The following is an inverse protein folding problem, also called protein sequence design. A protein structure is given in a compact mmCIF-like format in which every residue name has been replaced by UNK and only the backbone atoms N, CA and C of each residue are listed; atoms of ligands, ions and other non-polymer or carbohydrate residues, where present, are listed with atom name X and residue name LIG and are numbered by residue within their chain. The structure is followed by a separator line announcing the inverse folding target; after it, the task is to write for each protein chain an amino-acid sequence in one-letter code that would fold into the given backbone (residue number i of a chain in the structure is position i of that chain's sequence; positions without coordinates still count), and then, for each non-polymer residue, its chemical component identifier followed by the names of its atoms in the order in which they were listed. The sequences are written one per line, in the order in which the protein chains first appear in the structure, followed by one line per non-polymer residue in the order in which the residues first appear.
data_IF_282539200750
#
_entry.id   IF_282539200750
#
_cell.length_a   1.000
_cell.length_b   1.000
_cell.length_c   1.000
_cell.angle_alpha   90.00
_cell.angle_beta   90.00
_cell.angle_gamma   90.00
#
_symmetry.space_group_name_H-M   'P 1'
#
loop_
_entity.id
_entity.type
_entity.pdbx_description
1 polymer ?
#
# COMPACT_ATOMS: atom_id res chain seq x y z
N UNK A 1 -68.19 -21.27 9.56
CA UNK A 1 -66.70 -20.33 9.52
C UNK A 1 -65.69 -21.18 9.96
N UNK A 2 -64.64 -21.34 9.43
CA UNK A 2 -63.05 -21.78 9.37
C UNK A 2 -62.25 -21.33 9.93
N UNK A 3 -61.72 -21.64 11.42
CA UNK A 3 -60.65 -20.71 12.02
C UNK A 3 -59.72 -21.09 11.76
N UNK A 4 -59.04 -20.22 10.58
CA UNK A 4 -57.78 -20.68 10.26
C UNK A 4 -56.73 -20.15 11.59
N UNK A 5 -55.68 -21.20 12.44
CA UNK A 5 -55.07 -21.04 13.27
C UNK A 5 -54.05 -20.91 12.28
N UNK A 6 -53.18 -19.30 12.35
CA UNK A 6 -51.42 -19.65 11.64
C UNK A 6 -51.24 -19.67 13.04
N UNK A 7 -50.19 -20.84 12.66
CA UNK A 7 -49.17 -21.14 13.52
C UNK A 7 -48.33 -20.19 14.13
N UNK A 8 -48.09 -20.10 14.91
CA UNK A 8 -47.05 -18.92 15.48
C UNK A 8 -45.42 -19.27 15.17
N UNK A 9 -45.05 -20.36 14.25
CA UNK A 9 -43.95 -21.00 14.39
C UNK A 9 -43.12 -20.33 13.11
N UNK A 10 -44.15 -20.12 12.39
CA UNK A 10 -43.27 -19.31 10.82
C UNK A 10 -42.46 -18.45 10.99
N UNK A 11 -42.71 -17.08 11.67
CA UNK A 11 -42.59 -16.19 11.84
C UNK A 11 -41.19 -16.55 13.24
N UNK A 12 -40.92 -16.77 13.97
CA UNK A 12 -39.43 -17.06 14.55
C UNK A 12 -38.72 -17.80 14.28
N UNK A 13 -38.84 -18.15 12.93
CA UNK A 13 -37.53 -19.22 11.72
C UNK A 13 -37.21 -18.07 10.44
N UNK A 14 -38.45 -16.94 10.63
CA UNK A 14 -38.14 -16.06 9.31
C UNK A 14 -37.25 -15.03 10.09
N UNK A 15 -36.94 -14.85 11.44
CA UNK A 15 -36.69 -13.44 12.09
C UNK A 15 -35.28 -14.02 12.19
N UNK A 16 -35.13 -15.77 12.49
CA UNK A 16 -33.69 -16.12 13.06
C UNK A 16 -33.14 -16.51 11.94
N UNK A 17 -33.49 -16.08 10.44
CA UNK A 17 -32.87 -16.40 9.49
C UNK A 17 -32.59 -14.91 8.66
N UNK A 18 -33.14 -13.70 8.98
CA UNK A 18 -32.69 -12.74 8.80
C UNK A 18 -31.41 -12.42 10.03
N UNK A 19 -31.90 -12.72 11.49
CA UNK A 19 -30.08 -12.35 11.85
C UNK A 19 -29.11 -13.10 11.18
N UNK A 20 -29.27 -14.38 11.11
CA UNK A 20 -27.81 -14.98 10.97
C UNK A 20 -27.29 -14.67 9.00
N UNK A 21 -28.23 -13.59 8.46
CA UNK A 21 -27.88 -12.66 7.19
C UNK A 21 -27.51 -11.68 7.15
N UNK A 22 -27.94 -10.85 8.46
CA UNK A 22 -27.12 -10.25 8.78
C UNK A 22 -25.46 -10.31 9.77
N UNK A 23 -25.25 -11.45 9.55
CA UNK A 23 -23.53 -11.72 10.10
C UNK A 23 -22.69 -11.63 9.05
N UNK A 24 -23.19 -11.49 7.74
CA UNK A 24 -22.31 -11.06 6.82
C UNK A 24 -21.41 -10.24 7.10
N UNK A 25 -20.17 -10.78 7.51
CA UNK A 25 -18.79 -10.18 8.10
C UNK A 25 -18.48 -9.24 7.51
N UNK A 26 -18.41 -7.81 7.61
CA UNK A 26 -17.58 -6.75 7.27
C UNK A 26 -16.48 -7.50 7.43
N UNK A 27 -15.65 -7.53 6.65
CA UNK A 27 -14.29 -7.75 6.70
C UNK A 27 -13.27 -6.42 6.56
N UNK A 28 -13.58 -5.81 7.62
CA UNK A 28 -12.77 -4.17 8.11
C UNK A 28 -11.53 -4.79 7.83
N UNK A 29 -10.76 -4.55 6.71
CA UNK A 29 -9.56 -4.56 6.05
C UNK A 29 -8.75 -3.88 6.50
N UNK A 30 -8.45 -4.38 7.63
CA UNK A 30 -7.87 -3.11 8.56
C UNK A 30 -6.25 -3.05 8.22
N UNK A 31 -6.04 -1.77 7.41
CA UNK A 31 -4.67 -1.17 6.88
C UNK A 31 -3.80 -0.69 7.76
N UNK A 32 -3.15 -1.47 7.13
CA UNK A 32 -1.74 -2.01 8.53
C UNK A 32 -0.97 -0.11 8.35
N UNK A 33 -0.98 0.97 9.74
CA UNK A 33 -0.64 1.72 9.38
C UNK A 33 0.45 1.87 10.22
N UNK A 34 1.71 2.84 9.39
CA UNK A 34 2.90 2.76 10.36
C UNK A 34 3.76 3.72 10.08
N UNK A 35 4.84 4.65 10.68
CA UNK A 35 5.32 5.94 10.67
C UNK A 35 7.04 5.48 10.20
N UNK A 36 7.45 6.47 9.16
CA UNK A 36 8.60 6.13 8.53
C UNK A 36 9.33 7.58 8.59
N UNK A 37 10.65 7.13 8.28
CA UNK A 37 11.33 7.83 7.48
C UNK A 37 11.17 8.02 6.44
N UNK A 38 10.84 9.32 5.66
CA UNK A 38 10.74 10.07 4.09
C UNK A 38 11.66 10.27 3.90
N UNK A 39 12.14 9.59 2.38
CA UNK A 39 13.65 10.50 1.69
C UNK A 39 13.45 9.98 0.73
N UNK A 40 14.05 11.04 -0.73
CA UNK A 40 13.95 10.70 -2.15
C UNK A 40 14.83 10.37 -2.72
N UNK A 41 15.68 9.51 -3.79
CA UNK A 41 16.60 8.76 -4.35
C UNK A 41 16.74 9.25 -6.25
N UNK A 42 17.51 9.29 -6.96
CA UNK A 42 17.58 9.64 -8.02
C UNK A 42 18.21 8.26 -8.91
N UNK A 43 17.73 8.22 -10.06
CA UNK A 43 18.10 6.96 -10.99
C UNK A 43 19.15 6.76 -11.11
N UNK A 44 20.46 7.05 -10.58
CA UNK A 44 21.86 7.29 -10.95
C UNK A 44 22.82 6.65 -10.36
N UNK A 45 24.06 6.15 -11.04
CA UNK A 45 25.07 5.46 -10.48
C UNK A 45 25.73 6.00 -8.70
N UNK A 46 25.48 7.23 -8.41
CA UNK A 46 26.28 7.53 -7.05
C UNK A 46 25.16 7.21 -6.43
N UNK A 47 23.91 7.06 -6.20
CA UNK A 47 23.02 6.62 -5.54
C UNK A 47 22.93 5.28 -5.71
N UNK A 48 22.36 4.55 -6.54
CA UNK A 48 22.16 3.07 -6.83
C UNK A 48 23.49 1.99 -7.39
N UNK A 49 22.25 0.84 -7.96
CA UNK A 49 23.94 0.02 -8.40
C UNK A 49 24.52 0.42 -10.29
N UNK A 50 25.29 -0.23 -10.55
CA UNK A 50 25.52 -0.41 -11.97
C UNK A 50 24.37 -0.39 -12.98
N UNK A 51 23.28 -0.77 -12.23
CA UNK A 51 21.92 -0.63 -13.39
C UNK A 51 20.97 0.27 -12.14
N UNK A 52 20.86 1.39 -12.59
CA UNK A 52 20.33 2.41 -11.82
C UNK A 52 18.50 2.46 -12.34
N UNK A 53 19.03 2.32 -14.02
CA UNK A 53 17.44 2.32 -14.56
C UNK A 53 16.46 1.09 -13.81
N UNK A 54 17.41 -0.15 -13.26
CA UNK A 54 16.04 -1.21 -13.02
C UNK A 54 16.35 -1.48 -11.45
N UNK A 55 14.98 -1.39 -11.07
CA UNK A 55 14.69 -1.82 -9.67
C UNK A 55 15.15 -3.11 -9.41
N UNK A 56 14.79 -3.30 -7.96
CA UNK A 56 14.49 -4.54 -7.20
C UNK A 56 13.93 -5.76 -7.76
N UNK A 57 12.58 -5.45 -8.27
CA UNK A 57 11.89 -6.32 -9.00
C UNK A 57 11.83 -6.56 -10.71
N UNK A 58 13.10 -6.03 -11.18
CA UNK A 58 13.62 -6.11 -12.31
C UNK A 58 12.51 -4.77 -13.43
N UNK A 59 11.85 -3.83 -12.41
CA UNK A 59 11.08 -2.73 -13.59
C UNK A 59 11.81 -2.00 -13.85
N UNK A 60 11.99 -1.89 -15.34
CA UNK A 60 12.78 -0.32 -15.87
C UNK A 60 12.22 1.00 -15.93
N UNK A 61 12.91 1.64 -15.42
CA UNK A 61 12.76 2.98 -14.75
C UNK A 61 12.37 3.83 -16.95
N UNK A 62 11.57 4.57 -16.90
CA UNK A 62 10.95 5.15 -17.95
C UNK A 62 11.57 6.49 -17.60
N UNK A 63 12.21 7.12 -17.78
CA UNK A 63 12.80 8.34 -17.24
C UNK A 63 11.39 9.93 -18.13
N UNK A 64 10.95 9.40 -19.14
CA UNK A 64 10.14 10.73 -19.21
C UNK A 64 8.63 10.33 -19.02
N UNK A 65 8.65 9.14 -18.51
CA UNK A 65 6.95 8.98 -17.79
C UNK A 65 7.21 9.41 -16.16
N UNK A 66 8.88 9.19 -15.85
CA UNK A 66 9.09 9.80 -14.72
C UNK A 66 9.11 11.34 -14.63
N UNK A 67 9.25 12.01 -15.22
CA UNK A 67 9.34 13.64 -15.24
C UNK A 67 8.09 14.23 -15.35
N UNK A 68 6.86 13.34 -15.93
CA UNK A 68 5.74 13.73 -16.54
C UNK A 68 4.97 13.06 -15.03
N UNK A 69 5.17 12.70 -14.23
CA UNK A 69 4.43 12.21 -13.02
C UNK A 69 3.56 11.13 -12.92
N UNK A 70 4.12 10.63 -14.58
CA UNK A 70 3.33 8.98 -14.34
C UNK A 70 3.87 7.34 -14.04
N UNK A 71 4.89 7.53 -13.53
CA UNK A 71 5.39 6.75 -12.10
C UNK A 71 5.64 7.36 -11.05
N UNK A 72 4.73 6.57 -9.94
CA UNK A 72 4.93 7.15 -8.86
C UNK A 72 5.22 6.06 -8.20
N UNK A 73 6.36 5.70 -8.07
CA UNK A 73 7.54 4.08 -7.63
C UNK A 73 8.04 5.04 -6.26
N UNK A 74 8.24 3.88 -5.58
CA UNK A 74 9.53 3.96 -4.29
C UNK A 74 10.08 2.79 -3.88
N UNK A 75 11.24 2.87 -3.25
CA UNK A 75 12.35 1.73 -2.74
C UNK A 75 11.64 1.64 -1.26
N UNK A 76 11.81 0.89 -0.73
CA UNK A 76 11.37 0.37 1.39
C UNK A 76 12.38 -0.23 1.57
N UNK A 77 12.54 -0.13 2.74
CA UNK A 77 13.36 -0.73 3.66
C UNK A 77 12.81 -2.02 4.30
N UNK A 78 13.97 -3.45 4.07
CA UNK A 78 13.96 -4.58 4.21
C UNK A 78 13.03 -4.93 5.50
N UNK A 79 13.09 -4.30 6.31
CA UNK A 79 12.14 -4.32 7.95
C UNK A 79 11.20 -4.14 7.64
N UNK A 80 10.11 -3.93 6.87
CA UNK A 80 8.94 -3.29 6.39
C UNK A 80 8.16 -3.82 5.47
N UNK A 81 9.19 -5.20 5.01
CA UNK A 81 8.69 -5.39 3.46
C UNK A 81 7.70 -6.68 3.88
N UNK A 82 7.75 -7.38 5.13
CA UNK A 82 6.61 -8.45 5.60
C UNK A 82 5.10 -7.62 6.20
N UNK A 83 4.98 -6.52 6.18
CA UNK A 83 3.73 -5.69 6.07
C UNK A 83 2.93 -5.84 4.67
N UNK A 84 3.00 -5.96 3.69
CA UNK A 84 2.61 -6.36 2.98
C UNK A 84 2.44 -7.69 2.13
N UNK A 85 1.08 -8.19 1.51
CA UNK A 85 0.17 -9.30 1.40
C UNK A 85 1.56 -9.98 0.18
N UNK A 86 1.82 -11.32 0.48
CA UNK A 86 2.38 -11.72 -0.56
C UNK A 86 1.97 -11.85 -2.23
N UNK A 87 1.02 -12.09 -2.41
CA UNK A 87 0.31 -12.03 -3.66
C UNK A 87 -0.75 -10.46 -4.19
N UNK A 88 0.14 -9.51 -4.04
CA UNK A 88 -0.28 -8.32 -4.37
C UNK A 88 0.47 -7.28 -5.09
N UNK A 89 0.42 -6.83 -5.64
CA UNK A 89 1.08 -5.56 -5.94
C UNK A 89 1.36 -4.75 -4.68
N UNK A 90 2.33 -4.60 -4.28
CA UNK A 90 2.78 -3.39 -2.87
C UNK A 90 2.66 -2.71 -3.28
N UNK A 91 1.54 -1.34 -2.61
CA UNK A 91 1.05 -0.70 -2.88
C UNK A 91 1.09 0.63 -1.05
N UNK A 92 1.37 1.59 -1.41
CA UNK A 92 1.45 2.45 -0.28
C UNK A 92 1.07 4.25 -0.37
N UNK A 93 0.26 4.41 0.55
CA UNK A 93 -0.06 5.48 0.73
C UNK A 93 0.76 6.37 1.33
N UNK A 94 1.45 7.44 1.12
CA UNK A 94 2.32 8.57 2.09
C UNK A 94 1.40 9.62 2.39
N UNK A 95 1.21 10.02 3.57
CA UNK A 95 0.49 11.48 3.81
C UNK A 95 1.05 12.22 3.42
N UNK A 96 0.78 13.37 2.56
CA UNK A 96 1.42 14.66 1.60
C UNK A 96 1.76 14.06 0.58
N UNK A 97 1.57 12.65 0.04
CA UNK A 97 2.11 12.54 -1.26
C UNK A 97 1.53 11.68 -2.23
N UNK A 98 0.25 10.98 -1.67
CA UNK A 98 -0.40 9.95 -2.12
C UNK A 98 0.01 8.71 -2.32
N UNK A 99 -0.27 7.86 -3.64
CA UNK A 99 -0.33 6.46 -3.76
C UNK A 99 0.94 5.91 -4.39
N UNK A 100 2.09 4.98 -4.55
CA UNK A 100 3.18 4.86 -4.55
C UNK A 100 3.26 3.00 -4.74
N UNK A 101 3.55 3.29 -5.76
CA UNK A 101 4.11 1.63 -6.12
C UNK A 101 5.53 1.36 -5.43
N UNK A 102 5.85 -0.21 -4.68
CA UNK A 102 6.57 0.09 -4.15
C UNK A 102 7.63 -1.26 -5.18
N UNK A 103 8.17 -0.67 -5.99
CA UNK A 103 9.52 -1.48 -7.04
C UNK A 103 10.76 -1.36 -6.42
N UNK A 104 11.32 -1.25 -5.53
CA UNK A 104 12.73 -0.83 -5.50
C UNK A 104 12.74 -1.37 -3.91
N UNK A 105 13.94 -2.37 -3.39
CA UNK A 105 14.28 -2.43 -1.81
C UNK A 105 15.27 -1.52 -1.09
N UNK A 106 15.44 -1.22 -0.45
CA UNK A 106 16.92 -0.13 0.24
C UNK A 106 17.95 -0.96 0.79
N UNK A 107 19.20 -0.35 0.63
CA UNK A 107 19.96 -1.13 1.16
C UNK A 107 20.10 -2.02 2.96
N UNK A 108 20.38 -2.71 3.63
CA UNK A 108 19.88 -3.80 4.37
C UNK A 108 20.24 -2.13 5.75
N UNK A 109 21.18 -1.84 5.45
CA UNK A 109 21.72 -0.60 6.69
C UNK A 109 20.52 0.48 7.24
N UNK A 110 19.48 0.19 6.37
CA UNK A 110 18.52 1.21 6.51
C UNK A 110 17.18 0.78 6.67
N UNK A 111 16.57 1.51 7.78
CA UNK A 111 15.68 0.78 9.22
C UNK A 111 14.70 1.54 8.99
N UNK A 112 13.04 1.47 9.17
CA UNK A 112 11.91 2.65 8.98
C UNK A 112 11.65 3.80 8.19
N UNK A 113 12.27 2.86 6.52
CA UNK A 113 12.67 4.33 5.21
C UNK A 113 11.98 4.14 4.27
N UNK A 114 10.97 4.90 3.61
CA UNK A 114 10.24 4.85 2.59
C UNK A 114 11.68 5.93 1.49
N UNK A 115 11.80 5.96 0.00
CA UNK A 115 12.52 6.63 -0.58
C UNK A 115 11.49 6.92 -1.67
N UNK A 116 11.26 7.79 -1.96
CA UNK A 116 10.04 8.29 -3.52
C UNK A 116 11.57 8.54 -4.35
N UNK A 117 11.05 7.72 -5.53
CA UNK A 117 11.90 8.10 -6.86
C UNK A 117 11.26 9.44 -7.55
N UNK A 118 12.62 10.18 -7.70
CA UNK A 118 12.23 11.58 -8.09
C UNK A 118 13.27 11.07 -9.40
N UNK A 119 12.97 12.34 -11.03
CA UNK A 119 13.35 12.23 -11.38
C UNK A 119 14.79 12.99 -11.46
N UNK A 120 16.26 12.69 -12.55
CA UNK A 120 17.42 12.94 -11.85
C UNK A 120 18.02 14.76 -12.10
N UNK A 121 16.96 15.29 -12.77
CA UNK A 121 16.69 16.93 -12.88
C UNK A 121 16.08 17.32 -11.92
N UNK A 122 15.34 16.69 -10.74
CA UNK A 122 15.20 17.63 -9.77
C UNK A 122 16.23 17.39 -9.00
N UNK A 123 16.13 19.24 -8.67
CA UNK A 123 16.73 19.88 -7.51
C UNK A 123 16.20 19.30 -6.38
N UNK A 124 14.84 18.63 -6.14
CA UNK A 124 14.02 18.52 -4.61
C UNK A 124 14.88 17.58 -3.81
N UNK A 125 14.99 18.07 -2.75
CA UNK A 125 15.46 17.25 -1.59
C UNK A 125 14.48 16.27 -0.50
N UNK A 126 13.94 15.97 -0.28
CA UNK A 126 13.16 14.87 0.85
C UNK A 126 13.73 14.43 1.66
N UNK A 127 13.78 14.73 3.11
CA UNK A 127 14.21 14.21 4.61
C UNK A 127 13.33 14.62 5.79
N UNK A 128 12.23 13.64 5.89
CA UNK A 128 11.00 14.43 6.85
C UNK A 128 10.87 12.91 7.55
N UNK A 129 11.16 12.73 9.33
CA UNK A 129 11.04 12.13 10.07
C UNK A 129 9.70 11.68 10.22
N UNK A 130 9.00 10.52 10.87
CA UNK A 130 7.76 10.72 11.12
C UNK A 130 6.79 10.44 10.30
N UNK A 131 6.97 10.40 9.14
CA UNK A 131 5.24 10.30 8.25
C UNK A 131 4.56 9.15 8.01
N UNK A 132 3.50 9.45 7.99
CA UNK A 132 2.61 8.61 8.24
C UNK A 132 1.91 7.89 7.28
N UNK A 133 2.44 6.12 6.94
CA UNK A 133 2.19 5.56 5.91
C UNK A 133 1.14 4.38 6.10
N UNK A 134 0.07 4.28 4.88
CA UNK A 134 -0.81 3.08 4.92
C UNK A 134 -0.19 2.11 4.22
N UNK A 135 -0.44 0.77 4.54
CA UNK A 135 -0.39 -0.40 3.47
C UNK A 135 -1.54 -0.29 2.55
N UNK A 136 -1.46 -0.65 1.71
CA UNK A 136 -2.86 -1.07 0.55
C UNK A 136 -2.74 -2.34 0.56
#
# INVERSE_FOLDING_TARGET
MKNIRISCGCALYTLIIVAMLCFTTIKCCAQTVTHVKLTCYQPVKSQCNNQPLITADGSKINLHHLKNNKIKWCAISRDLLWLFPKNKPKKVYIEGYGIYLVKDVMNKRHKHRIDILIHPKDSKKISINNVKVKIL
#
